data_IF_124130992990
#
_entry.id   IF_124130992990
#
_cell.length_a   1.000
_cell.length_b   1.000
_cell.length_c   1.000
_cell.angle_alpha   90.00
_cell.angle_beta   90.00
_cell.angle_gamma   90.00
#
_symmetry.space_group_name_H-M   'P 1'
#
loop_
_entity.id
_entity.type
_entity.pdbx_description
1 polymer ?
#
# COMPACT_ATOMS: atom_id res chain seq x y z
N UNK A 1 19.81 -9.53 17.73
CA UNK A 1 19.53 -8.09 16.89
C UNK A 1 19.06 -7.82 18.98
N UNK A 2 19.88 -6.61 19.45
CA UNK A 2 19.38 -6.25 21.28
C UNK A 2 19.15 -4.96 21.06
N UNK A 3 17.80 -4.84 21.68
CA UNK A 3 16.98 -3.58 21.78
C UNK A 3 17.78 -2.78 22.47
N UNK A 4 18.58 -1.48 22.26
CA UNK A 4 19.00 -0.16 23.55
C UNK A 4 17.73 -0.29 24.49
N UNK A 5 18.79 -0.78 25.37
CA UNK A 5 17.83 -0.58 26.85
C UNK A 5 17.59 1.12 27.60
N UNK A 6 18.41 1.71 27.45
CA UNK A 6 18.40 3.40 27.63
C UNK A 6 17.19 3.98 26.41
N UNK A 7 17.08 3.14 25.20
CA UNK A 7 15.93 3.73 24.66
C UNK A 7 14.87 3.19 24.75
N UNK A 8 14.67 1.86 25.52
CA UNK A 8 13.35 1.37 25.70
C UNK A 8 13.05 1.85 26.90
N UNK A 9 13.54 2.29 28.06
CA UNK A 9 12.98 2.92 29.40
C UNK A 9 12.59 4.74 29.04
N UNK A 10 13.23 5.30 27.95
CA UNK A 10 12.87 6.48 27.25
C UNK A 10 11.50 6.23 26.66
N UNK A 11 11.54 4.99 25.40
CA UNK A 11 10.25 5.18 25.01
C UNK A 11 8.87 4.63 26.04
N UNK A 12 9.24 4.10 27.16
CA UNK A 12 8.36 3.82 28.20
C UNK A 12 8.27 4.93 29.33
N UNK A 13 9.03 5.76 29.23
CA UNK A 13 8.85 7.06 30.06
C UNK A 13 7.44 7.58 30.02
N UNK A 14 6.95 7.46 31.30
CA UNK A 14 5.06 8.43 31.55
C UNK A 14 4.04 7.17 30.62
N UNK A 15 4.41 6.27 29.79
CA UNK A 15 3.58 5.00 29.54
C UNK A 15 4.08 4.07 29.79
N UNK A 16 2.84 2.97 29.97
CA UNK A 16 2.39 1.77 30.51
C UNK A 16 2.73 0.75 29.11
N UNK A 17 3.46 -0.48 29.51
CA UNK A 17 3.87 -1.48 28.40
C UNK A 17 2.97 -1.89 27.87
N UNK A 18 1.79 -1.98 28.28
CA UNK A 18 0.67 -2.50 27.65
C UNK A 18 0.12 -1.30 26.38
N UNK A 19 0.06 -0.21 26.40
CA UNK A 19 -0.35 1.03 25.52
C UNK A 19 1.20 1.17 24.40
N UNK A 20 2.46 0.60 24.68
CA UNK A 20 3.07 0.49 23.65
C UNK A 20 3.01 -0.63 23.17
N UNK A 21 3.30 -2.05 23.71
CA UNK A 21 3.47 -3.25 22.96
C UNK A 21 2.02 -3.92 22.97
N UNK A 22 1.04 -3.35 23.66
CA UNK A 22 -0.36 -4.05 23.11
C UNK A 22 -1.10 -4.03 21.81
N UNK A 23 -1.86 -5.13 21.94
CA UNK A 23 -2.60 -5.92 20.50
C UNK A 23 -3.22 -4.10 19.97
N UNK A 24 -3.53 -3.15 21.05
CA UNK A 24 -3.97 -1.91 20.62
C UNK A 24 -2.71 -0.73 20.95
N UNK A 25 -1.75 -1.46 21.11
CA UNK A 25 -0.52 -0.30 21.76
C UNK A 25 -0.10 0.52 20.03
N UNK A 26 0.62 1.17 20.44
CA UNK A 26 0.81 2.68 19.63
C UNK A 26 1.55 1.68 18.55
N UNK A 27 2.54 0.40 18.73
CA UNK A 27 3.55 -0.22 18.04
C UNK A 27 2.67 -0.66 16.97
N UNK A 28 1.61 -1.92 17.52
CA UNK A 28 0.64 -2.20 16.75
C UNK A 28 -0.31 -1.40 15.29
N UNK A 29 -0.57 -0.25 16.32
CA UNK A 29 -1.55 0.95 15.05
C UNK A 29 -0.40 1.36 14.29
N UNK A 30 0.83 1.79 14.54
CA UNK A 30 1.76 1.76 13.16
C UNK A 30 1.88 1.13 12.23
N UNK A 31 1.89 0.00 13.09
CA UNK A 31 2.25 -1.47 12.27
C UNK A 31 0.73 -1.81 11.24
N UNK A 32 -0.67 -1.14 11.31
CA UNK A 32 -1.35 -1.70 10.92
C UNK A 32 -1.53 -0.28 10.02
N UNK A 33 -1.25 0.88 10.33
CA UNK A 33 -1.53 2.18 9.37
C UNK A 33 -0.22 2.24 8.52
N UNK A 34 0.89 1.28 8.83
CA UNK A 34 1.86 1.13 7.50
C UNK A 34 1.54 -0.03 6.70
N UNK A 35 0.66 -1.18 7.12
CA UNK A 35 0.30 -2.33 6.17
C UNK A 35 -0.46 -2.06 5.75
N UNK A 36 -1.77 -1.32 6.12
CA UNK A 36 -2.91 -0.51 5.22
C UNK A 36 -2.25 0.71 4.20
N UNK A 37 -1.64 1.00 4.52
CA UNK A 37 -0.99 2.22 3.42
C UNK A 37 0.18 0.59 1.82
N UNK A 38 0.40 -0.33 2.29
CA UNK A 38 1.10 -0.88 1.89
C UNK A 38 0.24 -1.67 0.68
N UNK A 39 -0.79 -2.04 1.33
CA UNK A 39 -1.57 -3.12 0.78
C UNK A 39 -3.14 -1.90 -0.14
N UNK A 40 -3.05 -0.87 -0.17
CA UNK A 40 -3.37 0.27 -0.67
C UNK A 40 -3.43 0.14 -2.04
N UNK A 41 -1.50 0.74 -1.63
CA UNK A 41 -0.87 1.23 -3.00
C UNK A 41 -0.34 -0.33 -3.74
N UNK A 42 -0.52 -1.66 -3.26
CA UNK A 42 -0.33 -2.62 -4.13
C UNK A 42 -1.87 -2.92 -5.03
N UNK A 43 -3.04 -2.38 -4.03
CA UNK A 43 -4.32 -2.74 -4.49
C UNK A 43 -4.43 -1.73 -5.97
N UNK A 44 -4.04 -0.71 -5.75
CA UNK A 44 -3.71 0.50 -6.68
C UNK A 44 -3.24 0.31 -7.84
N UNK A 45 -1.96 -0.64 -7.70
CA UNK A 45 -1.18 -0.84 -8.55
C UNK A 45 -1.61 -2.16 -9.34
N UNK A 46 -2.36 -2.92 -9.14
CA UNK A 46 -3.11 -4.57 -9.67
C UNK A 46 -4.17 -3.75 -10.20
N UNK A 47 -5.10 -3.09 -9.65
CA UNK A 47 -6.18 -2.73 -10.58
C UNK A 47 -5.38 -1.86 -11.66
N UNK A 48 -4.46 -0.63 -12.07
CA UNK A 48 -3.98 0.06 -12.75
C UNK A 48 -3.18 -1.11 -13.81
N UNK A 49 -2.78 -2.19 -12.86
CA UNK A 49 -2.13 -3.04 -14.48
C UNK A 49 -3.16 -3.81 -15.18
N UNK A 50 -4.20 -4.48 -13.92
CA UNK A 50 -5.28 -4.73 -14.78
C UNK A 50 -6.21 -3.94 -15.66
N UNK A 51 -6.30 -2.51 -15.67
CA UNK A 51 -6.59 -1.56 -16.41
C UNK A 51 -6.08 -1.09 -17.95
N UNK A 52 -4.30 -1.06 -17.23
CA UNK A 52 -3.94 -1.28 -19.04
C UNK A 52 -4.03 -2.62 -19.34
N UNK A 53 -3.77 -3.50 -19.26
CA UNK A 53 -3.98 -4.99 -19.97
C UNK A 53 -5.10 -5.06 -20.74
N UNK A 54 -6.30 -4.46 -20.17
CA UNK A 54 -7.59 -4.65 -21.02
C UNK A 54 -7.64 -3.37 -21.73
N UNK A 55 -7.70 -2.43 -21.26
CA UNK A 55 -7.43 -0.99 -22.60
C UNK A 55 -6.24 -1.54 -23.74
N UNK A 56 -5.68 -2.41 -23.53
CA UNK A 56 -4.61 -2.78 -24.68
C UNK A 56 -5.13 -3.84 -25.86
N UNK A 57 -6.20 -4.98 -24.74
CA UNK A 57 -6.58 -6.15 -25.07
C UNK A 57 -7.53 -5.39 -26.04
N UNK A 58 -8.60 -4.41 -25.82
CA UNK A 58 -9.95 -3.58 -26.58
C UNK A 58 -9.22 -3.68 -27.89
N UNK A 59 -8.12 -2.80 -27.40
CA UNK A 59 -7.57 -2.01 -28.83
C UNK A 59 -6.99 -2.78 -29.69
N UNK A 60 -6.00 -4.22 -29.04
CA UNK A 60 -6.38 -4.99 -30.31
C UNK A 60 -7.12 -5.70 -30.97
N UNK A 61 -8.59 -5.62 -30.11
CA UNK A 61 -9.84 -6.20 -30.64
C UNK A 61 -10.71 -4.96 -32.03
N UNK A 62 -10.20 -3.60 -32.12
CA UNK A 62 -10.76 -3.00 -32.99
C UNK A 62 -10.14 -3.76 -34.02
N UNK A 63 -11.12 -3.42 -35.24
CA UNK A 63 -10.06 -3.75 -36.63
C UNK A 63 -10.00 -1.83 -36.62
N UNK A 64 -8.83 -1.96 -37.79
CA UNK A 64 -8.71 -0.72 -38.00
C UNK A 64 -9.63 -0.21 -38.81
N UNK A 65 -10.59 0.80 -37.56
CA UNK A 65 -11.77 1.92 -38.27
C UNK A 65 -11.03 2.77 -39.01
N UNK A 66 -11.10 3.27 -39.93
CA UNK A 66 -11.23 4.61 -40.73
C UNK A 66 -9.68 4.99 -41.43
N UNK A 67 -9.61 4.48 -42.63
CA UNK A 67 -8.94 4.68 -43.63
C UNK A 67 -10.02 6.00 -43.80
N UNK A 68 -10.34 6.76 -43.39
CA UNK A 68 -10.79 8.29 -43.71
C UNK A 68 -9.78 8.82 -44.49
N UNK A 69 -9.83 8.35 -45.98
CA UNK A 69 -9.06 9.40 -47.20
C UNK A 69 -9.78 10.59 -47.75
N UNK A 70 -9.72 11.94 -47.24
CA UNK A 70 -10.30 12.58 -47.51
C UNK A 70 -9.98 13.06 -48.90
N UNK A 71 -10.88 12.87 -50.10
CA UNK A 71 -10.73 13.45 -51.72
C UNK A 71 -10.19 13.06 -52.85
#
# INVERSE_FOLDING_TARGET
>A
MSIDKDLLDRLMEGRSPGDLFGKEGILSELTKALAEELTKALAERALSTELDEHLSEERAQEPPEGQNQPA
#
